data_IF_021722901757
#
_entry.id   IF_021722901757
#
_cell.length_a   1.000
_cell.length_b   1.000
_cell.length_c   1.000
_cell.angle_alpha   90.00
_cell.angle_beta   90.00
_cell.angle_gamma   90.00
#
_symmetry.space_group_name_H-M   'P 1'
#
loop_
_entity.id
_entity.type
_entity.pdbx_description
1 polymer ?
#
# COMPACT_ATOMS: atom_id res chain seq x y z
N UNK A 1 12.26 -14.81 26.39
CA UNK A 1 13.31 -15.76 26.37
C UNK A 1 14.38 -14.72 25.95
N UNK A 2 16.08 -14.78 26.46
CA UNK A 2 16.89 -14.20 25.86
C UNK A 2 17.28 -15.02 24.24
N UNK A 3 17.82 -13.92 22.99
CA UNK A 3 18.05 -14.27 22.11
C UNK A 3 19.59 -14.12 21.76
N UNK A 4 20.44 -15.17 21.62
CA UNK A 4 21.83 -15.33 21.73
C UNK A 4 22.81 -15.14 20.17
N UNK A 5 21.98 -15.61 19.20
CA UNK A 5 22.27 -15.29 17.83
C UNK A 5 22.15 -13.98 17.14
N UNK A 6 23.10 -14.01 15.70
CA UNK A 6 23.21 -13.17 14.63
C UNK A 6 21.48 -12.97 14.32
N UNK A 7 21.39 -11.73 13.85
CA UNK A 7 20.01 -12.08 13.32
C UNK A 7 20.43 -10.88 11.84
N UNK A 8 20.14 -11.70 10.52
CA UNK A 8 20.37 -10.21 9.45
C UNK A 8 18.91 -10.63 9.06
N UNK A 9 18.63 -9.66 8.42
CA UNK A 9 17.32 -9.48 7.48
C UNK A 9 17.56 -9.14 5.92
N UNK A 10 17.07 -9.84 4.96
CA UNK A 10 17.74 -9.54 3.33
C UNK A 10 16.13 -9.31 2.70
N UNK A 11 15.70 -8.20 2.31
CA UNK A 11 14.37 -8.32 1.81
C UNK A 11 14.55 -8.86 0.35
N UNK A 12 13.76 -10.01 0.13
CA UNK A 12 13.60 -10.94 -1.07
C UNK A 12 11.85 -11.26 -1.52
N UNK A 13 10.94 -9.85 -0.73
CA UNK A 13 9.76 -9.98 -1.04
C UNK A 13 9.28 -9.66 -2.22
N UNK A 14 10.24 -9.03 -3.64
CA UNK A 14 9.89 -8.65 -4.79
C UNK A 14 8.71 -7.77 -4.52
N UNK A 15 7.45 -7.30 -3.41
CA UNK A 15 7.21 -6.27 -3.85
C UNK A 15 7.65 -4.59 -4.04
N UNK A 16 6.81 -3.70 -5.02
CA UNK A 16 7.23 -2.87 -5.66
C UNK A 16 7.68 -1.87 -4.55
N UNK A 17 8.50 -0.94 -4.07
CA UNK A 17 8.71 -0.31 -2.64
C UNK A 17 7.95 0.79 -2.84
N UNK A 18 7.60 1.84 -2.26
CA UNK A 18 7.10 2.96 -1.72
C UNK A 18 6.88 4.12 -3.29
N UNK A 19 7.89 4.16 -3.43
CA UNK A 19 8.23 5.14 -5.13
C UNK A 19 7.93 4.39 -5.83
N UNK A 20 7.97 2.86 -6.20
CA UNK A 20 7.71 2.01 -7.47
C UNK A 20 5.93 2.24 -7.19
N UNK A 21 5.30 1.51 -6.45
CA UNK A 21 3.97 1.75 -6.45
C UNK A 21 3.42 3.39 -7.10
N UNK A 22 3.97 4.50 -6.59
CA UNK A 22 3.51 5.61 -7.48
C UNK A 22 3.86 5.49 -8.42
N UNK A 23 4.91 5.27 -9.22
CA UNK A 23 5.08 5.09 -10.43
C UNK A 23 4.42 3.94 -11.58
N UNK A 24 3.97 3.19 -10.62
CA UNK A 24 2.64 2.35 -11.33
C UNK A 24 1.13 3.07 -11.24
N UNK A 25 1.14 3.82 -10.26
CA UNK A 25 -0.40 4.36 -10.23
C UNK A 25 -0.33 5.66 -11.36
N UNK A 26 0.90 6.78 -11.14
CA UNK A 26 0.66 7.38 -12.26
C UNK A 26 0.26 7.18 -14.05
N UNK A 27 0.04 6.00 -14.29
CA UNK A 27 -1.05 5.47 -15.73
C UNK A 27 -2.38 5.75 -15.24
N UNK A 28 -2.78 5.72 -14.10
CA UNK A 28 -4.05 5.34 -13.78
C UNK A 28 -4.31 6.92 -12.60
N UNK A 29 -4.07 8.04 -12.98
CA UNK A 29 -4.62 9.15 -12.19
C UNK A 29 -6.12 9.43 -12.21
N UNK A 30 -7.05 9.27 -13.22
CA UNK A 30 -8.13 9.25 -13.55
C UNK A 30 -9.05 7.94 -13.02
N UNK A 31 -8.34 6.78 -12.27
CA UNK A 31 -9.16 5.57 -11.85
C UNK A 31 -9.46 5.72 -10.61
N UNK A 32 -10.61 5.15 -9.90
CA UNK A 32 -10.95 5.02 -8.37
C UNK A 32 -9.88 4.23 -7.57
N UNK A 33 -8.82 4.12 -7.06
CA UNK A 33 -8.00 3.32 -6.07
C UNK A 33 -9.12 2.88 -5.00
N UNK A 34 -8.68 1.21 -4.62
CA UNK A 34 -9.18 0.58 -3.40
C UNK A 34 -7.81 0.14 -2.81
N UNK A 35 -6.90 0.92 -1.49
CA UNK A 35 -6.24 0.13 -1.10
C UNK A 35 -6.44 -0.75 -0.09
N UNK A 36 -5.37 -1.57 -0.57
CA UNK A 36 -5.90 -3.14 1.06
C UNK A 36 -4.18 -3.94 0.94
N UNK A 37 -4.42 -4.91 1.56
CA UNK A 37 -3.47 -5.84 1.97
C UNK A 37 -2.14 -4.93 2.71
N UNK A 38 -1.98 -4.34 3.06
CA UNK A 38 -1.02 -3.58 3.58
C UNK A 38 -1.00 -3.43 5.10
N UNK A 39 -0.10 -3.01 6.05
CA UNK A 39 -0.31 -2.78 7.71
C UNK A 39 -1.30 -1.50 8.20
N UNK A 40 -0.85 -0.38 7.25
CA UNK A 40 -1.29 1.17 7.12
C UNK A 40 -1.89 1.41 5.80
N UNK A 41 -3.21 0.58 5.39
CA UNK A 41 -3.69 0.80 4.09
C UNK A 41 -4.38 2.41 4.18
N UNK A 42 -4.98 2.70 5.42
CA UNK A 42 -5.62 4.25 5.29
C UNK A 42 -5.11 5.26 5.46
N UNK A 43 -3.58 5.40 5.62
CA UNK A 43 -2.58 5.83 5.84
C UNK A 43 -1.98 6.52 4.45
N UNK A 44 -1.84 5.08 3.39
CA UNK A 44 -1.24 5.44 2.66
C UNK A 44 -2.33 5.96 1.24
N UNK A 45 -3.88 5.67 1.19
CA UNK A 45 -4.91 6.14 1.13
C UNK A 45 -5.08 7.54 1.09
N UNK A 46 -4.70 8.25 2.38
CA UNK A 46 -4.57 9.80 2.86
C UNK A 46 -3.77 9.98 2.16
N UNK A 47 -2.35 9.33 2.03
CA UNK A 47 -0.96 10.00 1.31
C UNK A 47 -1.29 9.54 -0.68
N UNK A 48 -1.64 8.84 -1.04
CA UNK A 48 -2.54 9.45 -2.41
C UNK A 48 -3.05 10.36 -2.66
N UNK A 49 -4.46 10.53 -1.72
CA UNK A 49 -5.29 11.20 -1.74
C UNK A 49 -4.37 13.00 -1.80
N UNK A 50 -3.88 13.12 -1.03
CA UNK A 50 -2.70 14.40 -1.18
C UNK A 50 -2.08 14.70 -2.12
N UNK A 51 -1.74 13.71 -3.57
CA UNK A 51 -1.16 13.64 -4.39
C UNK A 51 -2.32 13.95 -5.52
N UNK A 52 -2.99 13.82 -5.50
CA UNK A 52 -4.37 13.69 -6.21
C UNK A 52 -5.51 12.55 -6.96
N UNK A 53 -4.67 11.87 -6.17
CA UNK A 53 -5.80 10.35 -6.94
C UNK A 53 -6.84 10.04 -5.88
N UNK A 54 -7.75 9.42 -6.54
CA UNK A 54 -8.98 9.23 -6.41
C UNK A 54 -8.95 7.58 -4.96
N UNK A 55 -8.42 7.85 -3.56
CA UNK A 55 -8.10 7.55 -3.63
C UNK A 55 -9.00 6.48 -1.76
N UNK A 56 -9.61 5.41 -1.62
CA UNK A 56 -9.79 4.68 -0.04
C UNK A 56 -9.46 3.14 0.13
N UNK A 57 -9.27 3.10 1.53
CA UNK A 57 -8.94 2.00 1.94
C UNK A 57 -9.99 0.81 2.85
N UNK A 58 -10.38 0.45 2.13
CA UNK A 58 -12.04 -0.45 2.56
C UNK A 58 -11.90 -1.20 3.89
N UNK A 59 -12.42 -1.51 4.86
CA UNK A 59 -12.64 -2.38 5.93
C UNK A 59 -12.81 -3.83 5.56
N UNK A 60 -12.55 -4.89 6.10
CA UNK A 60 -12.41 -6.28 6.26
C UNK A 60 -14.11 -6.14 5.64
N UNK A 61 -14.35 -7.40 4.45
CA UNK A 61 -15.85 -7.15 4.43
C UNK A 61 -17.03 -6.49 3.54
N UNK A 62 -15.95 -5.21 3.32
CA UNK A 62 -16.74 -4.26 2.43
C UNK A 62 -16.60 -4.88 1.07
N UNK A 63 -18.08 -4.32 0.68
CA UNK A 63 -18.21 -4.41 -0.98
C UNK A 63 -18.50 -3.29 -2.28
N UNK A 64 -17.99 -3.41 -2.40
CA UNK A 64 -18.04 -1.87 -4.30
C UNK A 64 -18.89 -2.73 -5.04
N UNK A 65 -19.11 -1.52 -5.97
CA UNK A 65 -19.86 -1.69 -7.55
C UNK A 65 -19.64 -0.80 -8.69
N UNK A 66 -19.07 -1.56 -9.42
CA UNK A 66 -18.47 -0.97 -10.74
C UNK A 66 -19.21 -0.92 -11.75
#
# INVERSE_FOLDING_TARGET
>A
MPVSAQVEGYDFSAHADHDGLRQFLDAYDDAEILVNHGDRCGEFAAELRTNGYDASAPELGATYSV
#
